data_IF_394948007415
#
_entry.id   IF_394948007415
#
_cell.length_a   1.000
_cell.length_b   1.000
_cell.length_c   1.000
_cell.angle_alpha   90.00
_cell.angle_beta   90.00
_cell.angle_gamma   90.00
#
_symmetry.space_group_name_H-M   'P 1'
#
loop_
_entity.id
_entity.type
_entity.pdbx_description
1 polymer ?
#
# COMPACT_ATOMS: atom_id res chain seq x y z
N UNK A 1 13.14 -6.37 38.01
CA UNK A 1 12.51 -7.30 36.06
C UNK A 1 11.73 -5.41 35.62
N UNK A 2 12.53 -5.20 35.04
CA UNK A 2 11.85 -3.85 34.78
C UNK A 2 10.81 -3.42 33.29
N UNK A 3 9.96 -2.84 33.33
CA UNK A 3 9.36 -2.70 32.09
C UNK A 3 9.18 -1.38 31.99
N UNK A 4 9.89 -0.49 31.15
CA UNK A 4 9.75 0.85 30.78
C UNK A 4 8.89 1.02 29.58
N UNK A 5 7.32 1.53 29.93
CA UNK A 5 6.29 2.32 29.27
C UNK A 5 6.42 3.75 28.45
N UNK A 6 7.34 3.28 27.23
CA UNK A 6 7.20 4.64 26.49
C UNK A 6 5.52 4.93 25.83
N UNK A 7 5.35 6.02 26.91
CA UNK A 7 3.68 6.24 25.91
C UNK A 7 4.48 8.03 25.67
N UNK A 8 4.55 8.01 23.89
CA UNK A 8 5.03 8.89 23.04
C UNK A 8 3.42 10.07 23.13
N UNK A 9 3.30 11.22 23.98
CA UNK A 9 2.38 12.04 23.55
C UNK A 9 2.93 13.42 23.06
N UNK A 10 2.81 13.06 21.65
CA UNK A 10 2.95 14.41 20.83
C UNK A 10 1.93 15.13 21.17
N UNK A 11 1.97 16.18 21.87
CA UNK A 11 1.87 17.42 21.41
C UNK A 11 0.42 17.90 21.03
N UNK A 12 -0.41 18.18 22.16
CA UNK A 12 -1.65 19.15 22.43
C UNK A 12 -0.63 20.31 22.11
N UNK A 13 -1.10 21.16 20.81
CA UNK A 13 -0.53 22.61 20.73
C UNK A 13 -2.13 23.03 20.06
N UNK A 14 -2.73 23.95 21.54
CA UNK A 14 -3.56 24.98 20.91
C UNK A 14 -2.37 26.54 21.06
N UNK A 15 -2.81 26.91 20.04
CA UNK A 15 -1.81 28.39 19.70
C UNK A 15 -2.62 29.10 18.34
N UNK A 16 -3.22 29.87 18.99
CA UNK A 16 -3.98 31.36 18.20
C UNK A 16 -2.94 32.01 17.93
N UNK A 17 -2.84 32.40 16.33
CA UNK A 17 -1.65 33.05 15.85
C UNK A 17 -2.22 34.02 14.97
N UNK A 18 -2.16 35.00 15.58
CA UNK A 18 -2.51 36.48 14.53
C UNK A 18 -1.83 37.05 13.32
N UNK A 19 -2.20 37.03 12.41
CA UNK A 19 -1.76 37.59 11.17
C UNK A 19 -0.29 38.10 10.68
N UNK A 20 0.07 37.90 9.14
CA UNK A 20 1.34 38.60 8.98
C UNK A 20 2.67 38.31 9.30
N UNK A 21 2.98 36.94 8.75
CA UNK A 21 4.23 36.61 7.98
C UNK A 21 4.45 35.71 8.18
N UNK A 22 4.03 34.68 7.57
CA UNK A 22 4.14 33.17 7.21
C UNK A 22 3.69 32.49 6.31
N UNK A 23 3.84 33.39 4.84
CA UNK A 23 3.86 32.34 3.60
C UNK A 23 5.14 31.48 3.13
N UNK A 24 6.59 31.44 3.89
CA UNK A 24 7.42 30.81 2.99
C UNK A 24 8.29 29.93 4.27
N UNK A 25 7.16 29.13 5.27
CA UNK A 25 7.68 28.82 6.50
C UNK A 25 7.62 27.06 5.95
N UNK A 26 6.22 26.80 5.84
CA UNK A 26 5.66 25.41 5.58
C UNK A 26 5.47 24.53 4.97
N UNK A 27 6.85 24.83 3.53
CA UNK A 27 7.12 23.98 2.92
C UNK A 27 7.65 22.85 3.10
N UNK A 28 8.35 22.82 4.36
CA UNK A 28 9.41 21.68 4.74
C UNK A 28 9.21 20.99 5.55
N UNK A 29 7.75 20.60 5.70
CA UNK A 29 7.27 19.99 7.44
C UNK A 29 6.36 18.92 7.42
N UNK A 30 6.61 18.30 5.64
CA UNK A 30 5.83 16.62 5.67
C UNK A 30 6.59 16.18 3.60
N UNK A 31 8.07 16.15 4.49
CA UNK A 31 8.36 14.67 3.59
C UNK A 31 8.16 13.53 4.54
N UNK A 32 7.21 12.94 4.87
CA UNK A 32 7.09 11.66 4.97
C UNK A 32 7.79 10.71 3.95
N UNK A 33 8.62 10.40 4.25
CA UNK A 33 9.46 9.49 2.89
C UNK A 33 8.39 8.23 2.35
N UNK A 34 7.67 8.45 1.68
CA UNK A 34 6.97 7.49 1.18
C UNK A 34 7.09 5.93 1.59
N UNK A 35 6.16 5.65 1.98
CA UNK A 35 6.08 3.90 2.51
C UNK A 35 6.60 2.74 1.53
N UNK A 36 7.39 2.27 1.40
CA UNK A 36 7.97 1.48 0.33
C UNK A 36 6.11 0.74 0.19
N UNK A 37 6.15 0.71 -1.31
CA UNK A 37 4.33 -0.17 -1.50
C UNK A 37 4.89 -1.87 -0.88
N UNK A 38 3.67 -2.06 -1.02
CA UNK A 38 3.44 -3.39 -0.41
C UNK A 38 3.05 -4.59 -1.57
N UNK A 39 4.07 -5.37 -1.96
CA UNK A 39 3.98 -6.44 -3.34
C UNK A 39 3.62 -7.31 -2.79
N UNK A 40 2.43 -7.85 -3.43
CA UNK A 40 1.94 -9.40 -3.23
C UNK A 40 2.06 -10.28 -4.71
N UNK A 41 2.79 -11.15 -4.31
CA UNK A 41 2.72 -12.48 -5.36
C UNK A 41 1.61 -13.47 -5.19
N UNK A 42 0.66 -13.37 -6.49
CA UNK A 42 -0.36 -14.08 -6.33
C UNK A 42 -0.13 -15.69 -7.32
N UNK A 43 0.52 -15.87 -7.23
CA UNK A 43 1.71 -16.62 -8.10
C UNK A 43 1.22 -16.99 -9.29
N UNK A 44 1.25 -17.96 -10.03
CA UNK A 44 0.75 -18.63 -11.31
C UNK A 44 -0.82 -18.78 -11.20
N UNK A 45 -1.56 -18.31 -12.14
CA UNK A 45 -3.19 -18.11 -12.29
C UNK A 45 -3.35 -18.68 -13.63
N UNK A 46 -4.68 -19.08 -14.00
CA UNK A 46 -4.94 -20.03 -15.53
C UNK A 46 -5.04 -18.64 -16.17
N UNK A 47 -4.70 -18.95 -17.26
CA UNK A 47 -5.39 -18.04 -18.40
C UNK A 47 -6.86 -16.99 -17.96
N UNK A 48 -7.86 -17.79 -18.12
CA UNK A 48 -9.27 -17.45 -17.94
C UNK A 48 -9.56 -16.80 -16.72
N UNK A 49 -8.75 -17.48 -16.03
CA UNK A 49 -8.67 -15.98 -14.39
C UNK A 49 -8.75 -14.80 -15.09
N UNK A 50 -7.41 -14.55 -15.26
CA UNK A 50 -6.27 -13.76 -15.76
C UNK A 50 -7.16 -13.01 -16.81
N UNK A 51 -8.63 -13.23 -17.69
CA UNK A 51 -9.60 -12.75 -18.04
C UNK A 51 -10.04 -12.22 -17.63
N UNK A 52 -10.99 -12.69 -16.96
CA UNK A 52 -12.09 -12.17 -15.83
C UNK A 52 -11.52 -10.85 -14.66
N UNK A 53 -10.43 -11.21 -13.94
CA UNK A 53 -9.91 -10.18 -13.46
C UNK A 53 -9.32 -9.63 -14.26
N UNK A 54 -9.24 -8.73 -15.62
CA UNK A 54 -8.96 -7.89 -16.49
C UNK A 54 -10.30 -7.25 -16.44
N UNK A 55 -11.31 -8.13 -16.48
CA UNK A 55 -12.82 -7.21 -16.49
C UNK A 55 -13.50 -7.21 -15.11
N UNK A 56 -12.92 -7.16 -14.28
CA UNK A 56 -13.00 -7.04 -12.84
C UNK A 56 -14.06 -7.84 -12.00
N UNK A 57 -13.84 -9.05 -12.85
CA UNK A 57 -14.81 -10.38 -12.14
C UNK A 57 -14.30 -11.44 -11.84
N UNK A 58 -14.52 -12.46 -10.99
CA UNK A 58 -14.11 -14.01 -10.87
C UNK A 58 -13.60 -14.18 -9.69
N UNK A 59 -13.18 -15.54 -9.81
CA UNK A 59 -12.30 -15.83 -8.74
C UNK A 59 -11.65 -14.99 -8.11
N UNK A 60 -10.18 -14.78 -9.24
CA UNK A 60 -9.52 -14.18 -9.03
C UNK A 60 -9.58 -12.78 -7.99
N UNK A 61 -10.50 -12.14 -8.66
CA UNK A 61 -10.92 -10.90 -8.17
C UNK A 61 -11.42 -10.96 -6.67
N UNK A 62 -12.35 -11.72 -6.53
CA UNK A 62 -12.76 -12.32 -5.19
C UNK A 62 -11.55 -12.64 -3.85
N UNK A 63 -10.35 -13.29 -4.91
CA UNK A 63 -8.94 -13.24 -3.57
C UNK A 63 -8.55 -12.09 -3.64
N UNK A 64 -8.39 -11.30 -4.72
CA UNK A 64 -7.84 -9.83 -4.39
C UNK A 64 -8.74 -9.45 -3.44
N UNK A 65 -9.61 -8.92 -3.67
CA UNK A 65 -10.68 -8.21 -2.45
C UNK A 65 -10.74 -8.75 -1.18
N UNK A 66 -10.64 -10.23 -0.49
CA UNK A 66 -10.31 -10.89 0.31
C UNK A 66 -8.71 -10.47 1.26
N UNK A 67 -7.95 -10.62 0.49
CA UNK A 67 -6.82 -10.23 0.43
C UNK A 67 -6.58 -8.69 1.34
N UNK A 68 -7.24 -7.73 0.08
CA UNK A 68 -7.01 -6.59 0.95
C UNK A 68 -7.61 -6.03 1.67
N UNK A 69 -8.86 -6.82 2.04
CA UNK A 69 -9.86 -6.43 3.37
C UNK A 69 -8.86 -7.14 4.59
N UNK A 70 -8.33 -8.21 4.42
CA UNK A 70 -7.25 -8.54 5.79
C UNK A 70 -6.10 -7.83 5.81
N UNK A 71 -5.76 -6.92 4.56
CA UNK A 71 -4.56 -5.94 5.24
C UNK A 71 -4.99 -4.86 5.57
N UNK A 72 -6.45 -4.39 5.70
CA UNK A 72 -7.20 -3.28 6.34
C UNK A 72 -7.33 -3.46 7.71
N UNK A 73 -7.61 -4.60 8.24
CA UNK A 73 -7.89 -5.46 9.32
C UNK A 73 -6.96 -5.24 10.07
N UNK A 74 -5.58 -5.69 9.44
CA UNK A 74 -4.71 -5.93 10.38
C UNK A 74 -3.70 -4.04 10.21
N UNK A 75 -4.08 -3.26 9.61
CA UNK A 75 -3.95 -1.91 9.96
C UNK A 75 -2.32 -2.14 8.79
N UNK A 76 -2.28 -3.00 8.28
CA UNK A 76 -1.19 -2.74 6.91
C UNK A 76 -1.50 -1.39 5.54
N UNK A 77 -2.58 -0.98 5.46
CA UNK A 77 -2.83 -0.33 4.05
C UNK A 77 -4.09 0.34 4.83
N UNK A 78 -4.42 2.12 4.66
CA UNK A 78 -5.29 2.70 4.80
C UNK A 78 -6.63 2.50 4.25
N UNK A 79 -7.69 2.58 4.62
CA UNK A 79 -8.99 2.46 4.08
C UNK A 79 -8.88 2.92 2.82
N UNK A 80 -8.46 4.03 2.40
CA UNK A 80 -8.41 4.52 0.81
C UNK A 80 -7.41 4.23 -0.35
N UNK A 81 -7.07 3.07 0.20
CA UNK A 81 -6.01 2.18 -0.69
C UNK A 81 -6.66 1.99 -2.52
N UNK A 82 -5.97 2.16 -2.94
CA UNK A 82 -5.95 1.89 -4.85
C UNK A 82 -5.36 0.73 -4.78
N UNK A 83 -5.78 -0.56 -4.82
CA UNK A 83 -4.27 -1.58 -5.78
C UNK A 83 -4.64 -1.18 -7.20
N UNK A 84 -3.17 -1.23 -7.21
CA UNK A 84 -2.55 -2.19 -8.40
C UNK A 84 -2.12 -2.89 -8.98
N UNK A 85 -2.55 -3.57 -9.52
CA UNK A 85 -2.78 -5.54 -10.03
C UNK A 85 -1.43 -5.46 -11.49
N UNK A 86 -0.33 -5.88 -11.31
CA UNK A 86 0.13 -6.12 -12.23
C UNK A 86 0.40 -7.69 -12.75
N UNK A 87 0.23 -7.72 -14.02
CA UNK A 87 0.05 -9.13 -14.79
C UNK A 87 1.12 -9.40 -15.72
N UNK A 88 2.90 -9.97 -15.33
CA UNK A 88 3.27 -10.66 -15.69
C UNK A 88 3.17 -12.00 -16.49
N UNK A 89 4.09 -11.93 -17.85
CA UNK A 89 3.94 -13.73 -18.56
C UNK A 89 5.50 -14.15 -18.79
N UNK A 90 5.39 -14.90 -17.82
CA UNK A 90 6.99 -15.65 -17.81
C UNK A 90 7.27 -16.06 -19.65
N UNK A 91 8.59 -15.89 -20.02
CA UNK A 91 8.86 -16.45 -21.17
C UNK A 91 9.72 -17.27 -21.29
N UNK A 92 9.07 -18.89 -21.54
CA UNK A 92 10.37 -19.67 -21.59
C UNK A 92 11.13 -19.58 -22.70
N UNK A 93 12.30 -19.35 -22.05
CA UNK A 93 13.72 -19.37 -23.17
C UNK A 93 13.59 -20.84 -23.53
N UNK A 94 13.94 -20.76 -24.89
CA UNK A 94 14.08 -22.06 -25.41
C UNK A 94 15.99 -21.98 -24.95
N UNK A 95 15.87 -23.06 -24.27
CA UNK A 95 17.07 -24.02 -24.05
C UNK A 95 17.41 -24.52 -25.73
N UNK A 96 18.44 -23.72 -26.16
CA UNK A 96 18.91 -24.49 -28.13
C UNK A 96 20.00 -25.04 -27.12
N UNK A 97 20.30 -26.43 -26.96
CA UNK A 97 21.16 -27.22 -26.87
C UNK A 97 21.54 -26.99 -28.37
N UNK A 98 22.84 -26.77 -28.41
CA UNK A 98 23.99 -27.10 -29.97
C UNK A 98 23.94 -28.77 -30.28
#
# INVERSE_FOLDING_TARGET
MGVIIKANISKTILQENTMADTAKANVQANRVAPEPPIVLDLGRKRRKQIKLLKKGTGKLMAEVQDCIQELKQAGTVTEQVRPVIVLVRERRRRLMFP
#
